data_IF_171999607118
#
_entry.id   IF_171999607118
#
_cell.length_a   1.000
_cell.length_b   1.000
_cell.length_c   1.000
_cell.angle_alpha   90.00
_cell.angle_beta   90.00
_cell.angle_gamma   90.00
#
_symmetry.space_group_name_H-M   'P 1'
#
loop_
_entity.id
_entity.type
_entity.pdbx_description
1 polymer ?
#
# COMPACT_ATOMS: atom_id res chain seq x y z
N UNK A 1 15.53 -0.27 -15.06
CA UNK A 1 15.47 -0.36 -13.28
C UNK A 1 16.28 0.49 -12.60
N UNK A 2 16.17 1.17 -11.84
CA UNK A 2 17.07 1.81 -10.76
C UNK A 2 17.21 0.51 -9.95
N UNK A 3 18.65 0.67 -9.52
CA UNK A 3 19.56 -0.39 -8.55
C UNK A 3 19.68 0.29 -7.41
N UNK A 4 19.22 -0.32 -6.07
CA UNK A 4 19.90 0.44 -5.18
C UNK A 4 20.71 -0.29 -4.52
N UNK A 5 21.36 0.11 -3.91
CA UNK A 5 23.05 -0.25 -3.10
C UNK A 5 22.18 -0.76 -1.68
N UNK A 6 22.29 -1.75 -0.70
CA UNK A 6 21.64 -2.17 0.18
C UNK A 6 23.04 -2.60 1.31
N UNK A 7 22.93 -2.35 2.64
CA UNK A 7 23.92 -2.95 3.22
C UNK A 7 23.27 -4.73 3.25
N UNK A 8 24.30 -5.90 3.89
CA UNK A 8 23.84 -6.95 3.62
C UNK A 8 22.69 -7.15 4.87
N UNK A 9 22.99 -6.47 5.92
CA UNK A 9 22.25 -6.43 7.13
C UNK A 9 20.73 -5.56 6.73
N UNK A 10 20.36 -4.86 6.06
CA UNK A 10 18.90 -5.00 5.28
C UNK A 10 18.36 -5.83 4.42
N UNK A 11 19.55 -6.05 3.39
CA UNK A 11 18.98 -7.05 2.75
C UNK A 11 18.07 -8.80 3.46
N UNK A 12 18.83 -8.73 4.11
CA UNK A 12 18.70 -9.99 5.12
C UNK A 12 17.23 -9.56 5.80
N UNK A 13 16.62 -7.97 6.49
CA UNK A 13 15.17 -7.93 7.18
C UNK A 13 14.39 -7.85 5.70
N UNK A 14 15.00 -7.08 4.31
CA UNK A 14 14.19 -6.99 3.44
C UNK A 14 13.58 -9.01 2.77
N UNK A 15 14.33 -9.58 2.99
CA UNK A 15 14.32 -11.22 2.84
C UNK A 15 13.01 -11.84 3.53
N UNK A 16 13.15 -11.61 4.85
CA UNK A 16 12.31 -11.81 6.56
C UNK A 16 11.02 -11.15 5.95
N UNK A 17 10.71 -9.80 5.30
CA UNK A 17 9.96 -9.38 5.34
C UNK A 17 8.95 -9.72 4.10
N UNK A 18 9.88 -10.07 2.90
CA UNK A 18 9.35 -10.66 2.04
C UNK A 18 8.84 -12.32 1.88
N UNK A 19 9.39 -12.82 3.14
CA UNK A 19 8.50 -14.26 3.65
C UNK A 19 7.91 -13.79 4.44
N UNK A 20 7.01 -13.10 5.19
CA UNK A 20 6.06 -12.37 6.30
C UNK A 20 4.88 -11.89 5.11
N UNK A 21 5.21 -11.52 4.07
CA UNK A 21 4.00 -10.69 3.22
C UNK A 21 3.51 -11.82 1.93
N UNK A 22 4.58 -12.53 2.09
CA UNK A 22 3.91 -13.85 0.82
C UNK A 22 4.20 -13.27 -0.48
N UNK A 23 5.32 -11.76 -0.41
CA UNK A 23 5.18 -10.98 -1.96
C UNK A 23 6.00 -12.01 -2.86
N UNK A 24 5.41 -11.63 -4.44
CA UNK A 24 6.59 -12.67 -5.37
C UNK A 24 7.80 -11.91 -5.56
N UNK A 25 8.00 -10.68 -5.61
CA UNK A 25 9.30 -9.73 -5.61
C UNK A 25 9.62 -8.98 -4.75
N UNK A 26 11.08 -8.53 -4.27
CA UNK A 26 11.73 -7.65 -3.82
C UNK A 26 11.26 -6.56 -3.93
N UNK A 27 11.14 -5.98 -5.26
CA UNK A 27 10.43 -4.63 -5.42
C UNK A 27 8.75 -4.66 -4.78
N UNK A 28 8.12 -5.61 -5.14
CA UNK A 28 6.75 -5.33 -4.37
C UNK A 28 7.10 -4.95 -3.02
N UNK A 29 7.92 -6.37 -1.98
CA UNK A 29 8.18 -5.80 -1.02
C UNK A 29 8.38 -4.74 -0.72
N UNK A 30 8.85 -3.96 -1.40
CA UNK A 30 9.08 -2.46 -0.99
C UNK A 30 8.41 -1.77 -0.91
N UNK A 31 7.68 -1.54 -2.25
CA UNK A 31 6.27 -1.11 -2.33
C UNK A 31 5.26 -1.44 -1.39
N UNK A 32 4.64 -2.33 -0.78
CA UNK A 32 3.97 -2.94 0.18
C UNK A 32 4.73 -2.10 2.06
N UNK A 33 6.02 -1.86 1.88
CA UNK A 33 6.54 -1.61 3.03
C UNK A 33 6.42 0.12 2.90
N UNK A 34 6.59 0.61 1.66
CA UNK A 34 6.76 1.98 1.54
C UNK A 34 5.35 2.49 1.86
N UNK A 35 3.79 1.79 1.21
CA UNK A 35 2.55 1.84 1.44
C UNK A 35 2.17 2.12 3.23
N UNK A 36 2.82 1.09 3.44
CA UNK A 36 2.73 0.75 5.12
C UNK A 36 2.77 2.07 5.77
N UNK A 37 4.10 2.40 5.46
CA UNK A 37 4.73 3.73 6.44
C UNK A 37 4.47 4.96 6.11
N UNK A 38 4.14 5.52 4.60
CA UNK A 38 3.20 6.05 4.12
C UNK A 38 1.65 7.00 4.90
N UNK A 39 1.28 5.04 5.49
CA UNK A 39 -0.03 5.30 6.05
C UNK A 39 -1.15 5.02 4.49
N UNK A 40 -0.54 5.14 3.33
CA UNK A 40 -0.72 5.24 2.37
C UNK A 40 -2.06 3.92 2.38
N UNK A 41 -3.50 4.29 2.30
CA UNK A 41 -4.57 3.72 2.23
C UNK A 41 -4.84 2.37 1.10
N UNK A 42 -5.14 1.60 1.32
CA UNK A 42 -4.86 0.25 0.37
C UNK A 42 -6.00 0.43 -0.66
N UNK A 43 -7.01 1.76 -0.36
CA UNK A 43 -8.00 2.13 -1.38
C UNK A 43 -8.17 3.66 -1.19
N UNK A 44 -7.87 4.52 -1.90
CA UNK A 44 -8.07 5.83 -2.09
C UNK A 44 -9.44 6.71 -2.38
N UNK A 45 -10.84 5.63 -2.05
CA UNK A 45 -11.97 5.62 -2.60
C UNK A 45 -12.59 6.29 -1.02
N UNK A 46 -12.93 7.60 -1.23
CA UNK A 46 -13.39 8.42 0.31
C UNK A 46 -12.07 9.01 0.96
N UNK A 47 -10.75 8.90 0.46
CA UNK A 47 -9.83 9.86 1.25
C UNK A 47 -9.48 11.02 0.01
N UNK A 48 -9.77 12.33 0.72
CA UNK A 48 -10.04 13.58 0.30
C UNK A 48 -8.73 13.91 1.39
N UNK A 49 -7.67 13.83 1.60
CA UNK A 49 -6.79 14.73 2.79
C UNK A 49 -7.05 16.04 3.77
N UNK A 50 -7.75 16.63 2.97
CA UNK A 50 -8.05 18.02 3.33
C UNK A 50 -9.94 18.11 3.59
N UNK A 51 -10.86 17.28 3.40
CA UNK A 51 -12.13 17.63 3.61
C UNK A 51 -12.71 16.06 4.42
N UNK A 52 -12.71 16.13 6.10
CA UNK A 52 -13.48 15.13 6.22
C UNK A 52 -15.02 14.93 6.06
N UNK A 53 -15.52 14.30 4.92
CA UNK A 53 -16.81 13.70 4.38
C UNK A 53 -16.48 12.23 4.31
N UNK A 54 -16.02 11.50 4.81
CA UNK A 54 -16.97 9.95 4.64
C UNK A 54 -17.89 9.75 4.26
N UNK A 55 -17.55 9.46 2.48
CA UNK A 55 -18.33 8.59 2.12
C UNK A 55 -18.64 7.24 2.68
N UNK A 56 -19.56 6.59 3.36
CA UNK A 56 -19.87 4.75 3.74
C UNK A 56 -19.76 4.23 2.68
N UNK A 57 -19.02 2.90 2.79
CA UNK A 57 -19.22 1.91 1.63
C UNK A 57 -20.77 1.90 1.28
N UNK A 58 -21.91 2.57 1.84
CA UNK A 58 -23.29 2.35 1.30
C UNK A 58 -23.18 3.42 0.24
N UNK A 59 -23.05 4.45 0.61
CA UNK A 59 -22.98 5.87 -0.66
C UNK A 59 -22.25 5.41 -1.97
N UNK A 60 -21.23 4.37 -1.48
CA UNK A 60 -20.51 4.34 -2.84
C UNK A 60 -21.41 3.08 -3.46
N UNK A 61 -22.36 2.26 -2.91
CA UNK A 61 -22.50 1.36 -3.63
C UNK A 61 -24.19 1.38 -4.40
N UNK A 62 -24.60 2.82 -4.24
CA UNK A 62 -25.24 3.53 -3.76
C UNK A 62 -25.43 4.55 -5.41
N UNK A 63 -24.03 5.11 -5.51
CA UNK A 63 -23.62 6.15 -6.62
C UNK A 63 -23.32 4.40 -7.94
N UNK A 64 -23.08 3.46 -7.57
CA UNK A 64 -22.32 2.54 -8.61
C UNK A 64 -23.95 2.05 -9.54
N UNK A 65 -24.84 1.88 -8.29
CA UNK A 65 -26.41 1.30 -9.04
C UNK A 65 -27.15 2.35 -9.81
N UNK A 66 -26.73 3.49 -9.34
CA UNK A 66 -27.59 4.44 -10.30
C UNK A 66 -27.06 4.60 -11.68
N UNK A 67 -26.40 4.14 -11.93
CA UNK A 67 -25.69 3.95 -13.24
C UNK A 67 -26.23 3.37 -14.55
#
# INVERSE_FOLDING_TARGET
MPTVAVTETTLDKLKRAMKQQGTPTMDATINSLLEKAGKVPHSMFGIDSKRGLRLSVKEHEEFQRSR
#
